data_IF_025419680952
#
_entry.id   IF_025419680952
#
_cell.length_a   1.000
_cell.length_b   1.000
_cell.length_c   1.000
_cell.angle_alpha   90.00
_cell.angle_beta   90.00
_cell.angle_gamma   90.00
#
_symmetry.space_group_name_H-M   'P 1'
#
loop_
_entity.id
_entity.type
_entity.pdbx_description
1 polymer ?
#
# COMPACT_ATOMS: atom_id res chain seq x y z
N UNK A 1 -5.94 7.14 29.38
CA UNK A 1 -5.90 7.17 28.25
C UNK A 1 -6.62 8.27 27.60
N UNK A 2 -5.44 8.97 27.54
CA UNK A 2 -6.06 10.78 26.93
C UNK A 2 -6.10 10.41 24.99
N UNK A 3 -7.39 10.19 24.61
CA UNK A 3 -7.46 10.19 23.28
C UNK A 3 -6.51 11.76 22.79
N UNK A 4 -6.21 11.37 22.05
CA UNK A 4 -5.00 12.46 21.30
C UNK A 4 -6.15 13.41 20.26
N UNK A 5 -6.85 14.23 20.60
CA UNK A 5 -8.13 15.06 19.62
C UNK A 5 -7.01 15.46 18.78
N UNK A 6 -5.97 16.15 18.66
CA UNK A 6 -5.51 16.93 18.03
C UNK A 6 -5.11 16.17 16.35
N UNK A 7 -4.95 14.85 16.56
CA UNK A 7 -4.38 13.93 15.71
C UNK A 7 -5.78 13.15 14.94
N UNK A 8 -7.08 13.56 15.54
CA UNK A 8 -8.05 12.64 15.27
C UNK A 8 -8.79 13.30 14.17
N UNK A 9 -8.34 12.94 13.25
CA UNK A 9 -8.83 13.65 11.67
C UNK A 9 -9.68 12.91 10.96
N UNK A 10 -11.25 12.53 11.27
CA UNK A 10 -12.17 11.08 11.02
C UNK A 10 -12.68 11.72 9.62
N UNK A 11 -12.93 13.20 9.07
CA UNK A 11 -13.06 13.51 7.92
C UNK A 11 -12.31 13.28 7.12
N UNK A 12 -11.03 13.99 6.90
CA UNK A 12 -10.13 13.68 6.37
C UNK A 12 -9.65 12.04 6.00
N UNK A 13 -9.59 11.65 7.07
CA UNK A 13 -9.38 10.19 6.82
C UNK A 13 -10.18 9.11 6.27
N UNK A 14 -11.83 9.57 6.02
CA UNK A 14 -12.63 8.96 5.56
C UNK A 14 -12.88 9.39 3.71
N UNK A 15 -12.35 10.68 3.71
CA UNK A 15 -12.16 11.60 2.68
C UNK A 15 -11.28 10.38 1.66
N UNK A 16 -9.78 9.81 2.34
CA UNK A 16 -8.90 9.37 2.01
C UNK A 16 -9.29 8.01 1.63
N UNK A 17 -9.91 7.28 2.35
CA UNK A 17 -11.01 5.92 2.26
C UNK A 17 -11.48 5.69 1.16
N UNK A 18 -12.12 6.82 0.74
CA UNK A 18 -13.30 7.39 -0.30
C UNK A 18 -12.73 7.23 -1.62
N UNK A 19 -11.41 8.10 -1.80
CA UNK A 19 -10.32 8.33 -3.01
C UNK A 19 -9.73 7.29 -3.41
N UNK A 20 -9.46 6.27 -2.22
CA UNK A 20 -8.33 4.91 -2.16
C UNK A 20 -9.67 3.97 -2.96
N UNK A 21 -10.99 3.90 -2.21
CA UNK A 21 -11.61 2.90 -2.89
C UNK A 21 -12.11 3.17 -4.13
N UNK A 22 -12.66 4.65 -4.44
CA UNK A 22 -12.98 5.01 -6.01
C UNK A 22 -11.95 4.60 -7.04
N UNK A 23 -10.26 5.04 -6.62
CA UNK A 23 -9.78 4.29 -7.47
C UNK A 23 -9.46 2.99 -7.75
N UNK A 24 -9.50 2.30 -6.58
CA UNK A 24 -9.72 1.20 -6.93
C UNK A 24 -10.75 0.64 -7.81
N UNK A 25 -12.19 0.90 -7.73
CA UNK A 25 -13.29 0.81 -8.62
C UNK A 25 -13.35 1.13 -10.06
N UNK A 26 -12.68 2.30 -10.10
CA UNK A 26 -12.46 2.69 -11.49
C UNK A 26 -11.25 1.89 -12.18
N UNK A 27 -10.33 1.41 -11.73
CA UNK A 27 -8.94 0.21 -11.81
C UNK A 27 -10.16 -0.81 -12.19
N UNK A 28 -10.94 -1.33 -11.20
CA UNK A 28 -11.84 -2.35 -11.92
C UNK A 28 -12.34 -2.37 -13.09
N UNK A 29 -13.11 -1.27 -13.14
CA UNK A 29 -14.14 -1.02 -14.12
C UNK A 29 -13.83 -0.89 -15.63
N UNK A 30 -12.19 -0.08 -15.72
CA UNK A 30 -11.46 0.16 -16.70
C UNK A 30 -10.96 -0.88 -16.95
N UNK A 31 -10.02 -1.68 -16.49
CA UNK A 31 -9.32 -2.87 -16.96
C UNK A 31 -9.57 -4.52 -16.78
N UNK A 32 -10.59 -4.13 -15.63
CA UNK A 32 -11.15 -5.60 -15.22
C UNK A 32 -10.26 -6.11 -14.47
N UNK A 33 -9.44 -5.01 -13.62
CA UNK A 33 -8.83 -6.15 -12.67
C UNK A 33 -8.61 -5.22 -11.35
N UNK A 34 -8.31 -6.46 -10.02
CA UNK A 34 -8.16 -5.91 -8.95
C UNK A 34 -6.39 -5.27 -8.73
N UNK A 35 -7.19 -4.30 -7.74
CA UNK A 35 -6.22 -3.31 -7.76
C UNK A 35 -4.86 -3.72 -6.57
N UNK A 36 -3.83 -4.15 -7.22
CA UNK A 36 -2.67 -5.01 -6.12
C UNK A 36 -1.45 -4.17 -6.24
N UNK A 37 -0.78 -3.33 -5.29
CA UNK A 37 0.38 -3.05 -6.07
C UNK A 37 1.76 -4.37 -6.35
N UNK A 38 1.65 -5.32 -5.79
CA UNK A 38 2.90 -5.95 -6.04
C UNK A 38 2.16 -6.64 -7.26
N UNK A 39 1.30 -6.85 -7.62
CA UNK A 39 1.09 -7.52 -9.10
C UNK A 39 1.12 -6.26 -10.08
N UNK A 40 0.65 -5.34 -9.92
CA UNK A 40 1.04 -3.98 -10.79
C UNK A 40 2.32 -3.75 -11.08
N UNK A 41 3.11 -3.83 -10.11
CA UNK A 41 4.59 -3.21 -10.09
C UNK A 41 5.59 -4.77 -11.22
N UNK A 42 5.12 -6.27 -10.48
CA UNK A 42 5.84 -7.06 -11.26
C UNK A 42 5.55 -7.65 -12.55
N UNK A 43 4.33 -6.75 -12.87
CA UNK A 43 3.52 -6.50 -14.29
C UNK A 43 4.06 -5.49 -15.04
N UNK A 44 4.86 -4.58 -14.47
CA UNK A 44 5.43 -3.40 -14.93
C UNK A 44 6.82 -4.26 -15.42
N UNK A 45 7.43 -4.76 -14.33
CA UNK A 45 9.09 -5.40 -15.20
C UNK A 45 8.72 -7.01 -16.17
N UNK A 46 7.65 -7.30 -16.08
CA UNK A 46 7.62 -8.57 -17.02
C UNK A 46 6.13 -8.14 -17.53
N UNK A 47 6.06 -7.29 -18.67
CA UNK A 47 5.22 -7.23 -19.18
C UNK A 47 4.75 -7.73 -20.28
N UNK A 48 3.39 -8.74 -20.44
CA UNK A 48 3.31 -9.42 -21.58
C UNK A 48 3.02 -8.65 -22.73
N UNK A 49 2.27 -7.50 -22.69
CA UNK A 49 1.88 -6.66 -23.94
C UNK A 49 2.59 -5.24 -23.89
N UNK A 50 2.70 -4.04 -24.73
CA UNK A 50 2.61 -3.06 -24.26
C UNK A 50 1.55 -1.99 -24.26
N UNK A 51 0.52 -2.75 -24.42
CA UNK A 51 -1.12 -2.32 -23.79
C UNK A 51 -0.82 -2.27 -22.29
N UNK A 52 -0.68 -3.47 -21.87
CA UNK A 52 -0.65 -3.62 -20.32
C UNK A 52 0.88 -3.42 -19.12
N UNK A 53 1.91 -2.88 -20.39
CA UNK A 53 2.60 -1.86 -19.59
C UNK A 53 2.16 -1.00 -19.38
N UNK A 54 1.75 -0.06 -20.35
CA UNK A 54 1.63 1.83 -20.50
C UNK A 54 0.13 1.67 -19.45
N UNK A 55 -0.57 0.78 -19.06
CA UNK A 55 -1.54 1.33 -18.19
C UNK A 55 -0.97 1.28 -16.57
N UNK A 56 -0.08 0.32 -16.23
CA UNK A 56 0.71 -0.16 -15.10
C UNK A 56 1.78 0.94 -14.65
N UNK A 57 2.22 1.94 -15.89
CA UNK A 57 3.27 2.18 -15.54
C UNK A 57 2.67 3.80 -15.57
N UNK A 58 1.35 4.19 -15.95
CA UNK A 58 0.43 5.34 -15.90
C UNK A 58 0.17 5.17 -13.97
N UNK A 59 -0.64 3.92 -13.81
CA UNK A 59 -0.83 3.76 -12.26
C UNK A 59 0.79 4.19 -11.33
N UNK A 60 2.05 3.13 -11.47
CA UNK A 60 2.68 3.61 -10.89
C UNK A 60 3.56 5.33 -10.72
N UNK A 61 3.26 5.43 -12.29
CA UNK A 61 3.52 7.27 -12.14
C UNK A 61 2.92 8.22 -11.33
N UNK A 62 2.01 7.50 -11.61
CA UNK A 62 0.49 8.45 -10.51
C UNK A 62 0.53 8.17 -9.03
N UNK A 63 0.88 6.72 -9.02
CA UNK A 63 0.78 7.01 -7.52
C UNK A 63 2.52 7.30 -6.51
N UNK A 64 3.10 7.65 -7.67
CA UNK A 64 4.80 8.80 -7.06
C UNK A 64 4.34 10.02 -7.28
N UNK A 65 3.76 10.21 -8.62
CA UNK A 65 3.50 11.38 -8.96
C UNK A 65 2.57 12.87 -8.10
N UNK A 66 1.71 11.78 -7.15
CA UNK A 66 0.34 12.39 -6.44
C UNK A 66 1.24 13.04 -5.22
N UNK A 67 1.74 12.66 -4.20
CA UNK A 67 2.41 13.02 -3.06
C UNK A 67 3.80 13.68 -3.50
N UNK A 68 4.55 13.75 -4.51
CA UNK A 68 5.32 14.55 -5.03
C UNK A 68 4.95 15.73 -5.48
N UNK A 69 3.77 16.00 -6.30
CA UNK A 69 3.42 17.00 -6.41
C UNK A 69 2.84 18.11 -5.03
N UNK A 70 1.95 16.96 -4.16
CA UNK A 70 1.66 17.75 -3.07
C UNK A 70 3.04 18.43 -2.40
N UNK A 71 4.49 17.43 -2.22
CA UNK A 71 4.94 18.44 -1.61
C UNK A 71 5.80 19.41 -2.26
N UNK A 72 5.79 19.41 -3.98
CA UNK A 72 6.75 20.57 -4.01
C UNK A 72 5.85 21.72 -4.64
N UNK A 73 4.43 21.52 -4.02
CA UNK A 73 3.58 22.60 -4.15
C UNK A 73 3.56 23.50 -3.22
N UNK A 74 3.89 22.84 -1.91
CA UNK A 74 3.91 23.33 -0.64
C UNK A 74 2.06 22.84 -0.18
N UNK A 75 1.47 22.49 -0.96
CA UNK A 75 0.19 22.30 -0.54
C UNK A 75 -0.11 21.59 0.56
N UNK A 76 0.30 20.21 1.17
CA UNK A 76 0.73 19.75 2.52
C UNK A 76 1.84 19.51 3.05
N UNK A 77 1.87 19.81 4.32
CA UNK A 77 3.62 19.44 4.81
C UNK A 77 3.26 18.35 5.31
N UNK A 78 4.14 17.10 4.66
CA UNK A 78 4.19 15.96 4.93
C UNK A 78 5.68 15.68 5.37
N UNK A 79 5.53 15.60 6.63
CA UNK A 79 6.78 15.28 7.31
C UNK A 79 7.33 13.80 7.06
N UNK A 80 8.55 13.85 6.39
CA UNK A 80 9.37 12.66 6.02
C UNK A 80 10.34 12.06 6.89
N UNK A 81 9.78 11.38 7.94
CA UNK A 81 11.16 10.76 8.66
C UNK A 81 11.13 9.88 8.43
N UNK A 82 12.54 9.39 7.43
CA UNK A 82 12.43 7.55 7.12
C UNK A 82 12.59 7.18 8.59
N UNK A 83 11.79 5.94 8.65
CA UNK A 83 11.70 4.76 9.41
C UNK A 83 12.63 3.89 9.63
N UNK A 84 13.84 3.84 8.48
CA UNK A 84 15.02 2.92 8.83
C UNK A 84 16.05 4.01 7.47
N UNK A 85 16.99 3.48 7.75
CA UNK A 85 18.43 3.62 6.68
C UNK A 85 19.07 2.86 6.44
N UNK A 86 19.62 3.66 5.28
CA UNK A 86 20.92 2.52 4.96
C UNK A 86 20.52 0.72 4.41
N UNK A 87 21.50 -0.12 5.08
CA UNK A 87 21.33 -1.56 4.17
C UNK A 87 19.94 -2.23 5.00
N UNK A 88 19.31 -1.47 6.18
CA UNK A 88 17.78 -2.63 6.43
C UNK A 88 17.07 -2.38 5.98
N UNK A 89 16.96 -0.73 5.05
CA UNK A 89 15.80 -0.49 4.27
C UNK A 89 15.64 -1.46 3.08
N UNK A 90 16.75 -1.65 2.56
CA UNK A 90 16.72 -3.00 1.21
C UNK A 90 16.28 -4.43 1.85
N UNK A 91 16.96 -4.73 3.27
CA UNK A 91 17.00 -5.98 3.50
C UNK A 91 15.33 -6.34 3.51
N UNK A 92 14.43 -4.90 4.41
CA UNK A 92 13.00 -5.46 5.06
C UNK A 92 12.16 -4.91 3.87
N UNK A 93 12.53 -4.41 2.63
CA UNK A 93 12.00 -4.05 1.41
C UNK A 93 11.67 -5.71 0.79
N UNK A 94 13.10 -6.05 0.16
CA UNK A 94 12.89 -7.31 0.09
C UNK A 94 12.35 -8.48 0.61
N UNK A 95 12.46 -8.84 1.98
CA UNK A 95 11.61 -9.76 3.04
C UNK A 95 10.13 -9.63 2.43
N UNK A 96 9.78 -7.88 2.54
CA UNK A 96 8.29 -8.08 2.26
C UNK A 96 8.31 -7.98 0.76
N UNK A 97 8.66 -7.84 -0.15
CA UNK A 97 8.75 -8.10 -1.48
C UNK A 97 8.64 -10.22 -1.64
N UNK A 98 9.51 -10.73 -1.45
CA UNK A 98 8.93 -12.23 -1.04
C UNK A 98 7.82 -12.68 -0.07
N UNK A 99 7.22 -11.97 0.77
CA UNK A 99 6.30 -11.99 1.47
C UNK A 99 4.98 -11.90 0.21
N UNK A 100 4.99 -10.71 -0.27
CA UNK A 100 4.11 -10.84 -0.76
C UNK A 100 3.95 -11.91 -1.79
N UNK A 101 5.09 -12.10 -2.19
CA UNK A 101 5.14 -13.10 -3.53
C UNK A 101 4.29 -14.31 -3.05
N UNK A 102 4.84 -14.86 -2.01
CA UNK A 102 4.50 -15.65 -1.72
C UNK A 102 2.61 -16.05 -0.75
N UNK A 103 2.60 -14.97 -0.48
CA UNK A 103 1.20 -14.41 -0.11
C UNK A 103 0.30 -14.36 -1.51
N UNK A 104 0.88 -14.43 -2.46
CA UNK A 104 0.11 -14.14 -4.20
C UNK A 104 -0.46 -12.98 -3.93
N UNK A 105 -0.02 -11.74 -3.33
CA UNK A 105 -0.66 -10.86 -3.22
C UNK A 105 -0.05 -9.77 -1.57
N UNK A 106 -0.46 -8.22 -1.76
CA UNK A 106 0.12 -7.57 -0.81
C UNK A 106 -1.19 -7.02 -0.07
N UNK A 107 -0.69 -6.21 1.12
CA UNK A 107 -1.99 -5.70 1.46
C UNK A 107 -2.99 -4.40 1.17
N UNK A 108 -2.57 -3.87 -0.23
CA UNK A 108 -3.41 -3.32 -0.52
C UNK A 108 -4.07 -4.05 -1.25
N UNK A 109 -4.20 -4.94 -2.25
CA UNK A 109 -4.90 -6.40 -2.61
C UNK A 109 -5.55 -7.01 -1.83
N UNK A 110 -4.74 -7.32 -0.78
CA UNK A 110 -5.71 -8.65 0.26
C UNK A 110 -6.40 -7.63 1.02
N UNK A 111 -5.88 -6.20 1.77
CA UNK A 111 -6.78 -5.33 2.36
C UNK A 111 -8.05 -4.96 2.08
N UNK A 112 -7.79 -3.92 1.09
CA UNK A 112 -8.67 -3.00 -0.04
C UNK A 112 -10.02 -3.63 -0.52
N UNK A 113 -9.43 -4.44 -1.62
CA UNK A 113 -10.31 -5.41 -2.85
C UNK A 113 -10.53 -6.76 -2.13
N UNK A 114 -9.74 -7.23 -1.23
CA UNK A 114 -10.29 -8.59 -1.27
C UNK A 114 -11.13 -8.67 0.00
N UNK A 115 -10.91 -7.93 1.52
CA UNK A 115 -11.49 -7.90 2.05
C UNK A 115 -13.08 -7.33 1.95
N UNK A 116 -13.12 -6.42 0.84
CA UNK A 116 -14.29 -5.66 0.24
C UNK A 116 -15.13 -6.70 -0.71
N UNK A 117 -14.45 -7.79 -0.57
CA UNK A 117 -14.81 -9.06 -1.58
C UNK A 117 -15.70 -10.56 -0.15
N UNK A 118 -15.68 -10.23 0.90
CA UNK A 118 -15.44 -11.39 1.74
C UNK A 118 -14.64 -12.05 1.85
N UNK A 119 -13.40 -12.03 1.31
CA UNK A 119 -12.87 -13.53 1.21
C UNK A 119 -12.12 -13.70 2.11
N UNK A 120 -12.47 -15.15 2.61
CA UNK A 120 -11.88 -16.05 4.13
C UNK A 120 -10.13 -15.94 4.23
N UNK A 121 -9.84 -15.99 2.52
CA UNK A 121 -8.41 -16.26 2.22
C UNK A 121 -7.64 -14.64 2.11
N UNK A 122 -8.21 -13.68 1.92
CA UNK A 122 -8.16 -12.38 2.35
C UNK A 122 -7.88 -11.81 3.42
N UNK A 123 -9.07 -12.00 4.49
CA UNK A 123 -8.94 -12.36 5.87
C UNK A 123 -7.94 -12.20 6.60
N UNK A 124 -7.23 -14.14 6.32
CA UNK A 124 -5.83 -14.89 6.91
C UNK A 124 -5.49 -14.08 6.42
N UNK A 125 -4.65 -13.64 5.32
CA UNK A 125 -3.05 -12.93 4.97
C UNK A 125 -3.65 -11.39 5.46
N UNK A 126 -4.54 -10.90 5.34
CA UNK A 126 -4.54 -9.76 6.29
C UNK A 126 -4.16 -9.66 8.02
N UNK A 127 -4.75 -10.64 8.82
CA UNK A 127 -4.50 -10.96 9.76
C UNK A 127 -2.97 -11.34 10.39
N UNK A 128 -2.60 -12.20 8.79
CA UNK A 128 -1.17 -12.75 9.47
C UNK A 128 -0.37 -11.79 9.01
N UNK A 129 -0.24 -10.60 8.05
CA UNK A 129 0.51 -9.41 8.05
C UNK A 129 0.29 -8.42 8.81
N UNK A 130 -0.60 -7.79 9.19
CA UNK A 130 -1.22 -7.25 10.48
C UNK A 130 -0.37 -7.68 12.07
N UNK A 131 -0.62 -8.82 12.80
CA UNK A 131 0.18 -9.50 13.47
C UNK A 131 1.19 -9.59 13.59
N UNK A 132 1.89 -10.03 12.35
CA UNK A 132 3.33 -9.94 12.22
C UNK A 132 4.07 -9.18 12.40
N UNK A 133 3.13 -7.68 11.79
CA UNK A 133 3.95 -6.35 12.19
C UNK A 133 4.08 -5.73 13.13
N UNK A 134 2.81 -6.06 13.86
CA UNK A 134 2.73 -5.86 15.14
C UNK A 134 3.82 -6.12 16.01
N UNK A 135 3.65 -7.73 15.99
CA UNK A 135 4.92 -8.36 16.52
C UNK A 135 6.62 -8.10 16.65
N UNK A 136 6.85 -7.51 15.01
CA UNK A 136 7.89 -7.10 15.03
C UNK A 136 8.16 -5.90 15.19
N UNK A 137 7.65 -4.38 15.37
CA UNK A 137 7.56 -3.24 16.30
C UNK A 137 7.77 -3.49 17.37
N UNK A 138 6.81 -4.44 17.99
CA UNK A 138 6.91 -4.53 19.02
C UNK A 138 8.40 -5.14 20.21
N UNK A 139 9.09 -5.88 18.84
CA UNK A 139 10.24 -6.83 19.64
C UNK A 139 11.27 -5.33 19.34
N UNK A 140 11.26 -4.58 18.00
CA UNK A 140 12.49 -4.19 17.93
C UNK A 140 12.20 -2.40 18.69
N UNK A 141 11.09 -2.17 19.24
CA UNK A 141 11.01 -1.17 20.35
C UNK A 141 11.32 -1.53 21.48
N UNK A 142 11.13 -2.68 22.34
CA UNK A 142 11.24 -3.03 23.19
C UNK A 142 12.69 -3.73 23.58
N UNK A 143 13.37 -4.35 22.65
CA UNK A 143 14.48 -5.17 22.99
C UNK A 143 15.21 -4.46 22.17
N UNK A 144 15.46 -3.15 21.19
CA UNK A 144 16.50 -2.25 20.53
C UNK A 144 16.76 -1.47 20.65
#
# INVERSE_FOLDING_TARGET
MSINWIEFTPLLSSLGGILIGLAALILMLAKGRIMGMSGILSGLLIPNSSAEFSWRFVFVAGVIAGPALLINFDLIKISSTPVASGVLLYVAAFCVGIGAAIGRGCTSGHGICGLSRLSIRSLSAVLTFVTTGIITVSIFRHFL
#
